data_IF_749363193325
#
_entry.id   IF_749363193325
#
_cell.length_a   1.000
_cell.length_b   1.000
_cell.length_c   1.000
_cell.angle_alpha   90.00
_cell.angle_beta   90.00
_cell.angle_gamma   90.00
#
_symmetry.space_group_name_H-M   'P 1'
#
loop_
_entity.id
_entity.type
_entity.pdbx_description
1 polymer ?
#
# COMPACT_ATOMS: atom_id res chain seq x y z
N UNK A 1 -29.34 14.64 -78.07
CA UNK A 1 -29.43 13.46 -77.19
C UNK A 1 -28.74 13.65 -75.79
N UNK A 2 -29.49 13.41 -75.13
CA UNK A 2 -29.42 12.70 -73.39
C UNK A 2 -28.56 13.35 -72.80
N UNK A 3 -28.23 14.00 -71.77
CA UNK A 3 -28.23 13.80 -70.35
C UNK A 3 -27.80 12.90 -69.54
N UNK A 4 -26.68 12.74 -68.80
CA UNK A 4 -27.16 12.51 -66.94
C UNK A 4 -26.13 12.62 -66.29
N UNK A 5 -26.28 13.22 -65.10
CA UNK A 5 -25.33 13.61 -63.51
C UNK A 5 -24.81 11.99 -63.09
N UNK A 6 -23.94 12.29 -62.48
CA UNK A 6 -23.91 12.62 -60.68
C UNK A 6 -22.52 12.09 -60.21
N UNK A 7 -22.09 12.71 -59.44
CA UNK A 7 -21.38 12.53 -57.85
C UNK A 7 -20.68 11.22 -57.81
N UNK A 8 -19.27 11.81 -57.26
CA UNK A 8 -18.67 11.52 -55.55
C UNK A 8 -17.87 10.78 -55.55
N UNK A 9 -16.71 10.68 -54.44
CA UNK A 9 -16.30 10.12 -53.85
C UNK A 9 -14.49 9.20 -53.92
N UNK A 10 -13.45 9.96 -53.94
CA UNK A 10 -11.84 9.44 -53.48
C UNK A 10 -12.32 8.68 -52.33
N UNK A 11 -12.21 7.40 -52.86
CA UNK A 11 -11.45 6.56 -51.66
C UNK A 11 -10.67 6.11 -51.37
N UNK A 12 -9.24 6.43 -50.88
CA UNK A 12 -7.90 5.99 -51.06
C UNK A 12 -7.81 4.91 -50.37
N UNK A 13 -8.08 3.59 -50.41
CA UNK A 13 -7.91 2.21 -49.56
C UNK A 13 -6.45 1.63 -49.76
N UNK A 14 -5.63 1.95 -48.60
CA UNK A 14 -4.39 0.29 -48.93
C UNK A 14 -4.35 -0.36 -49.65
N UNK A 15 -3.69 -1.11 -50.12
CA UNK A 15 -2.95 -2.35 -50.17
C UNK A 15 -1.55 -2.51 -50.38
N UNK A 16 -0.45 -2.36 -49.54
CA UNK A 16 0.76 -2.96 -50.19
C UNK A 16 1.17 -3.67 -49.47
N UNK A 17 1.83 -5.24 -49.77
CA UNK A 17 1.77 -6.46 -49.79
C UNK A 17 3.25 -6.87 -48.90
N UNK A 18 3.28 -7.45 -47.65
CA UNK A 18 4.53 -8.10 -47.20
C UNK A 18 4.06 -9.74 -46.78
N UNK A 19 4.47 -10.60 -47.62
CA UNK A 19 4.86 -11.67 -47.87
C UNK A 19 5.72 -12.31 -46.81
N UNK A 20 4.66 -13.57 -45.70
CA UNK A 20 5.78 -14.50 -45.24
C UNK A 20 4.95 -15.66 -45.57
N UNK A 21 6.58 -16.48 -45.85
CA UNK A 21 6.69 -17.44 -46.33
C UNK A 21 6.11 -18.46 -45.28
N UNK A 22 5.42 -19.83 -45.67
CA UNK A 22 4.78 -21.17 -44.85
C UNK A 22 5.70 -21.61 -43.74
N UNK A 23 4.78 -22.17 -42.73
CA UNK A 23 5.48 -23.13 -41.54
C UNK A 23 5.62 -24.51 -42.29
N UNK A 24 6.88 -25.08 -41.87
CA UNK A 24 7.18 -26.19 -41.75
C UNK A 24 7.34 -26.17 -40.53
N UNK A 25 6.70 -27.66 -39.51
CA UNK A 25 7.04 -28.24 -38.29
C UNK A 25 8.06 -28.72 -37.54
N UNK A 26 8.85 -28.66 -36.38
CA UNK A 26 9.80 -29.51 -35.93
C UNK A 26 11.07 -29.43 -35.83
N UNK A 27 11.66 -28.88 -34.76
CA UNK A 27 12.25 -29.39 -33.90
C UNK A 27 12.58 -29.38 -32.68
N UNK A 28 12.61 -29.70 -31.78
CA UNK A 28 12.83 -29.23 -30.22
C UNK A 28 14.27 -28.87 -29.76
N UNK A 29 14.53 -27.16 -29.57
CA UNK A 29 15.55 -27.16 -28.50
C UNK A 29 14.67 -25.92 -27.93
N UNK A 30 14.84 -26.13 -26.32
CA UNK A 30 14.76 -25.09 -25.31
C UNK A 30 16.03 -24.61 -25.31
N UNK A 31 16.32 -23.85 -25.91
CA UNK A 31 18.17 -22.95 -25.20
C UNK A 31 17.94 -21.72 -25.77
N UNK A 32 17.30 -20.69 -25.36
CA UNK A 32 17.19 -19.35 -25.98
C UNK A 32 16.11 -18.63 -25.00
N UNK A 33 16.21 -18.64 -23.98
CA UNK A 33 15.69 -17.74 -22.64
C UNK A 33 16.53 -17.48 -21.88
N UNK A 34 17.65 -17.88 -21.88
CA UNK A 34 18.60 -17.15 -20.28
C UNK A 34 20.05 -16.16 -21.26
N UNK A 35 19.47 -14.76 -21.22
CA UNK A 35 20.45 -13.97 -20.16
C UNK A 35 19.61 -12.50 -19.37
N UNK A 36 19.23 -13.24 -18.14
CA UNK A 36 18.62 -12.35 -17.31
C UNK A 36 19.04 -12.29 -16.00
N UNK A 37 20.36 -12.75 -15.76
CA UNK A 37 20.61 -13.20 -14.38
C UNK A 37 22.04 -12.81 -14.30
N UNK A 38 22.80 -11.55 -14.71
CA UNK A 38 23.95 -11.49 -14.47
C UNK A 38 23.61 -9.62 -13.91
N UNK A 39 23.34 -9.88 -12.76
CA UNK A 39 23.55 -8.57 -11.42
C UNK A 39 24.81 -8.76 -10.98
N UNK A 40 25.95 -7.64 -10.31
CA UNK A 40 26.45 -8.32 -9.39
C UNK A 40 25.99 -8.47 -8.01
N UNK A 41 26.41 -9.82 -7.49
CA UNK A 41 26.52 -10.08 -6.01
C UNK A 41 26.95 -8.77 -6.08
N UNK A 42 26.24 -7.94 -4.62
CA UNK A 42 26.44 -7.35 -3.66
C UNK A 42 25.94 -8.50 -2.50
N UNK A 43 27.01 -8.98 -1.38
CA UNK A 43 26.79 -9.29 -0.67
C UNK A 43 25.60 -9.01 0.45
N UNK A 44 24.35 -9.76 -0.19
CA UNK A 44 22.90 -9.57 1.08
C UNK A 44 23.10 -11.09 1.45
N UNK A 45 22.62 -11.16 2.61
CA UNK A 45 22.33 -12.06 3.37
C UNK A 45 20.98 -12.40 3.33
N UNK A 46 20.50 -13.08 2.01
CA UNK A 46 19.29 -13.06 1.63
C UNK A 46 18.95 -14.75 1.39
N UNK A 47 18.65 -15.04 2.75
CA UNK A 47 18.57 -16.75 3.09
C UNK A 47 17.34 -17.34 3.04
N UNK A 48 15.78 -17.00 2.20
CA UNK A 48 14.62 -17.87 2.41
C UNK A 48 13.64 -17.24 1.68
N UNK A 49 12.16 -18.23 1.50
CA UNK A 49 11.24 -17.14 1.25
C UNK A 49 10.46 -15.99 1.82
N UNK A 50 10.12 -15.28 1.48
CA UNK A 50 9.15 -14.30 2.29
C UNK A 50 7.95 -14.82 2.35
N UNK A 51 6.77 -14.92 3.21
CA UNK A 51 7.80 -14.71 4.32
C UNK A 51 8.47 -15.48 5.39
N UNK A 52 9.55 -15.24 6.31
CA UNK A 52 10.08 -16.28 7.15
C UNK A 52 9.28 -17.24 7.81
N UNK A 53 9.88 -18.00 8.28
CA UNK A 53 9.15 -19.12 9.47
C UNK A 53 9.42 -18.63 10.87
N UNK A 54 10.04 -17.68 10.84
CA UNK A 54 10.41 -16.92 12.20
C UNK A 54 10.26 -15.39 12.04
N UNK A 55 9.44 -14.33 12.87
CA UNK A 55 9.36 -13.24 12.55
C UNK A 55 11.01 -13.06 13.57
N UNK A 56 11.69 -11.71 13.27
CA UNK A 56 12.96 -11.41 14.08
C UNK A 56 12.21 -10.71 15.58
N UNK A 57 12.74 -10.85 16.24
CA UNK A 57 12.67 -10.31 17.48
C UNK A 57 13.14 -8.88 17.97
N UNK A 58 13.91 -8.14 17.00
CA UNK A 58 14.54 -6.85 17.07
C UNK A 58 13.66 -5.91 16.29
N UNK A 59 12.64 -5.99 15.52
CA UNK A 59 11.79 -5.32 14.63
C UNK A 59 9.87 -5.37 15.57
N UNK A 60 10.07 -5.09 16.16
CA UNK A 60 8.18 -4.98 16.57
C UNK A 60 7.55 -5.02 16.07
N UNK A 61 7.02 -5.83 15.09
CA UNK A 61 6.09 -6.51 14.40
C UNK A 61 4.77 -6.43 14.97
N UNK A 62 3.85 -5.93 14.45
CA UNK A 62 2.34 -6.00 15.06
C UNK A 62 1.94 -8.15 14.64
N UNK A 63 1.59 -8.72 16.02
CA UNK A 63 1.86 -10.11 15.80
C UNK A 63 0.29 -10.73 16.01
N UNK A 64 -0.73 -9.76 16.48
CA UNK A 64 -1.76 -9.91 16.46
C UNK A 64 -2.71 -9.39 15.97
N UNK A 65 -3.64 -10.22 15.09
CA UNK A 65 -5.01 -9.83 14.52
C UNK A 65 -6.26 -9.64 15.39
N UNK A 66 -6.59 -8.53 15.84
CA UNK A 66 -7.89 -8.06 16.95
C UNK A 66 -9.10 -8.34 15.80
N UNK A 67 -9.13 -7.79 14.83
CA UNK A 67 -10.40 -7.83 14.11
C UNK A 67 -10.14 -8.16 12.51
N UNK A 68 -10.46 -8.66 11.39
CA UNK A 68 -10.49 -8.63 10.35
C UNK A 68 -11.42 -9.40 9.24
N UNK A 69 -12.35 -8.98 8.44
CA UNK A 69 -13.70 -9.71 8.13
C UNK A 69 -13.80 -9.22 6.77
N UNK A 70 -12.38 -9.37 5.62
CA UNK A 70 -12.65 -9.16 4.29
C UNK A 70 -12.98 -10.49 3.48
N UNK A 71 -13.60 -10.16 2.25
CA UNK A 71 -13.90 -11.26 1.40
C UNK A 71 -13.18 -11.04 0.71
N UNK A 72 -12.23 -10.59 -0.03
CA UNK A 72 -11.48 -10.34 -1.57
C UNK A 72 -10.77 -12.08 -1.28
N UNK A 73 -11.28 -12.41 -2.37
CA UNK A 73 -11.12 -14.18 -3.26
C UNK A 73 -9.27 -13.95 -3.19
N UNK A 74 -8.67 -14.85 -2.68
CA UNK A 74 -6.94 -15.21 -2.60
C UNK A 74 -6.47 -14.15 -2.05
N UNK A 75 -7.36 -13.35 -1.07
CA UNK A 75 -6.04 -12.39 -0.33
C UNK A 75 -7.08 -12.36 1.04
N UNK A 76 -8.27 -12.91 1.50
CA UNK A 76 -8.65 -12.74 2.94
C UNK A 76 -8.35 -13.53 3.89
N UNK A 77 -6.66 -13.90 3.96
CA UNK A 77 -6.59 -14.30 5.13
C UNK A 77 -5.68 -13.68 5.90
N UNK A 78 -6.19 -13.18 7.02
CA UNK A 78 -5.82 -12.46 7.95
C UNK A 78 -4.21 -12.23 8.68
N UNK A 79 -3.89 -13.44 8.44
CA UNK A 79 -2.67 -14.11 9.11
C UNK A 79 -1.37 -13.02 8.22
N UNK A 80 -1.72 -12.77 6.93
CA UNK A 80 -0.88 -12.23 6.07
C UNK A 80 -0.62 -10.91 6.26
N UNK A 81 -1.23 -10.32 7.52
CA UNK A 81 -0.77 -8.71 7.96
C UNK A 81 -0.05 -8.87 9.00
N UNK A 82 0.15 -9.75 9.49
CA UNK A 82 1.04 -10.05 10.95
C UNK A 82 2.49 -11.40 10.84
N UNK A 83 2.38 -11.89 9.25
CA UNK A 83 3.42 -13.07 9.17
C UNK A 83 4.81 -12.65 8.63
N UNK A 84 4.72 -11.30 8.26
CA UNK A 84 6.35 -10.91 7.57
C UNK A 84 5.63 -8.86 7.20
N UNK A 85 6.66 -8.77 6.71
CA UNK A 85 6.88 -7.58 5.77
C UNK A 85 7.41 -8.21 4.02
N UNK A 86 7.21 -8.33 3.45
CA UNK A 86 7.23 -9.13 2.18
C UNK A 86 7.16 -8.40 1.16
N UNK A 87 7.86 -7.08 0.81
CA UNK A 87 7.56 -6.21 0.01
C UNK A 87 8.09 -5.64 -1.32
N UNK A 88 7.99 -5.88 -2.18
CA UNK A 88 8.20 -6.31 -3.61
C UNK A 88 8.99 -5.14 -4.33
N UNK A 89 8.78 -4.16 -3.91
CA UNK A 89 10.32 -2.75 -4.03
C UNK A 89 9.42 -1.61 -4.59
N UNK A 90 10.07 -0.97 -5.48
CA UNK A 90 9.46 0.38 -5.91
C UNK A 90 8.41 0.15 -6.95
N UNK A 91 8.71 -1.11 -7.64
CA UNK A 91 8.04 -1.15 -9.26
C UNK A 91 7.56 -2.33 -9.04
N UNK A 92 6.92 -3.11 -7.93
CA UNK A 92 5.87 -4.46 -8.12
C UNK A 92 5.62 -4.34 -6.32
N UNK A 93 4.11 -5.27 -6.24
CA UNK A 93 3.49 -5.30 -5.30
C UNK A 93 4.19 -6.75 -4.84
N UNK A 94 3.55 -7.06 -3.28
CA UNK A 94 3.73 -8.59 -3.14
C UNK A 94 2.63 -8.92 -3.66
N UNK A 95 2.73 -10.67 -3.10
CA UNK A 95 1.29 -11.70 -3.12
C UNK A 95 1.41 -12.08 -1.73
N UNK A 96 2.10 -11.51 -0.60
CA UNK A 96 1.77 -11.76 0.85
C UNK A 96 1.14 -10.92 1.63
N UNK A 97 -0.36 -10.92 1.18
CA UNK A 97 -0.82 -9.81 1.65
C UNK A 97 -2.42 -9.81 2.17
N UNK A 98 -2.80 -9.27 3.26
CA UNK A 98 -3.84 -9.24 3.01
C UNK A 98 -5.07 -7.71 2.57
N UNK A 99 -5.42 -8.32 1.59
CA UNK A 99 -6.46 -7.16 1.38
C UNK A 99 -7.55 -7.16 2.23
N UNK A 100 -8.37 -5.38 2.20
CA UNK A 100 -9.57 -5.21 2.62
C UNK A 100 -10.18 -5.13 1.37
N UNK A 101 -11.66 -4.96 1.97
CA UNK A 101 -13.08 -4.77 1.14
C UNK A 101 -12.83 -3.34 0.95
N UNK A 102 -13.39 -2.86 -0.69
CA UNK A 102 -13.34 -1.25 -0.48
C UNK A 102 -14.39 -0.54 0.52
N UNK A 103 -15.39 -1.15 0.60
CA UNK A 103 -16.53 -0.53 1.45
C UNK A 103 -17.05 -1.52 2.67
N UNK A 104 -17.90 -1.32 3.79
CA UNK A 104 -18.66 -2.18 4.41
C UNK A 104 -17.23 -3.06 5.41
N UNK A 105 -18.17 -3.93 5.94
CA UNK A 105 -17.76 -4.55 7.51
C UNK A 105 -16.40 -5.11 7.13
N UNK A 106 -15.98 -5.69 5.82
CA UNK A 106 -14.81 -6.14 5.25
C UNK A 106 -13.65 -5.33 4.89
N UNK A 107 -13.71 -3.48 4.78
CA UNK A 107 -12.67 -2.38 4.73
C UNK A 107 -11.75 -2.21 6.14
N UNK A 108 -11.99 -3.04 6.90
CA UNK A 108 -11.07 -2.36 7.81
C UNK A 108 -10.86 -3.96 9.06
N UNK A 109 -9.40 -3.16 9.43
CA UNK A 109 -8.70 -4.58 10.07
C UNK A 109 -8.26 -3.47 11.10
N UNK A 110 -8.19 -4.40 12.33
CA UNK A 110 -7.23 -3.84 13.73
C UNK A 110 -6.62 -4.66 13.89
N UNK A 111 -5.15 -4.52 14.52
CA UNK A 111 -3.74 -5.13 14.61
C UNK A 111 -3.56 -4.83 15.66
N UNK A 112 -2.79 -5.77 16.92
CA UNK A 112 -1.74 -5.41 17.67
C UNK A 112 -0.42 -6.07 17.99
N UNK A 113 0.19 -5.80 19.17
CA UNK A 113 1.44 -6.24 19.73
C UNK A 113 1.39 -7.21 20.87
N UNK A 114 0.31 -8.46 20.65
CA UNK A 114 0.07 -9.09 21.92
C UNK A 114 -0.21 -8.05 23.04
N UNK A 115 -0.88 -7.38 23.17
CA UNK A 115 -1.06 -6.62 24.65
C UNK A 115 -0.17 -5.43 24.78
N UNK A 116 1.43 -5.25 23.96
CA UNK A 116 2.36 -4.45 24.24
C UNK A 116 2.01 -2.77 23.83
N UNK A 117 2.17 -2.16 24.65
CA UNK A 117 2.33 -0.68 23.57
C UNK A 117 3.13 0.20 23.23
N UNK A 118 2.96 0.04 21.92
CA UNK A 118 3.64 0.97 21.33
C UNK A 118 3.83 2.65 21.58
N UNK A 119 5.34 3.16 21.89
CA UNK A 119 5.41 4.04 22.80
C UNK A 119 5.43 5.45 21.95
N UNK A 120 5.16 6.53 22.18
CA UNK A 120 5.42 7.60 21.39
C UNK A 120 6.79 8.12 21.94
N UNK A 121 7.72 8.32 20.57
CA UNK A 121 9.03 8.10 20.84
C UNK A 121 9.11 10.13 19.72
N UNK A 122 10.90 10.50 19.59
CA UNK A 122 11.03 11.19 18.71
C UNK A 122 10.75 10.94 17.66
N UNK A 123 9.92 11.57 16.76
CA UNK A 123 9.74 11.30 15.32
C UNK A 123 8.46 10.43 14.71
N UNK A 124 8.46 9.50 13.72
CA UNK A 124 7.77 8.47 13.49
C UNK A 124 7.94 7.69 14.30
N UNK A 125 6.75 6.89 15.32
CA UNK A 125 6.35 6.09 15.72
C UNK A 125 6.18 4.46 15.09
N UNK A 126 5.50 4.68 14.22
CA UNK A 126 5.06 3.18 13.10
C UNK A 126 4.89 3.48 12.26
N UNK A 127 5.30 2.65 11.22
CA UNK A 127 4.98 2.42 9.94
C UNK A 127 4.28 1.32 9.79
N UNK A 128 3.07 1.69 8.61
CA UNK A 128 2.00 0.94 7.65
C UNK A 128 2.71 0.51 6.53
N UNK A 129 2.92 -0.72 6.10
CA UNK A 129 3.21 -1.14 5.13
C UNK A 129 2.08 -1.89 4.21
N UNK A 130 1.11 -1.37 3.26
CA UNK A 130 0.58 -1.55 2.51
C UNK A 130 1.36 -1.68 0.72
N UNK A 131 0.56 -2.58 -0.22
CA UNK A 131 1.63 -2.78 -1.31
C UNK A 131 1.39 -1.97 -2.50
N UNK A 132 1.55 -0.53 -2.45
CA UNK A 132 1.53 0.19 -3.74
C UNK A 132 3.00 0.50 -4.21
N UNK A 133 3.04 0.28 -5.62
CA UNK A 133 4.28 0.66 -6.56
C UNK A 133 3.76 1.44 -7.47
N UNK A 134 4.88 2.13 -8.05
CA UNK A 134 4.91 2.93 -8.97
C UNK A 134 4.90 2.46 -10.60
N UNK A 135 4.04 3.53 -10.66
CA UNK A 135 3.08 3.47 -12.45
C UNK A 135 4.33 4.43 -13.39
N UNK A 136 4.66 5.32 -12.65
CA UNK A 136 5.57 6.48 -13.93
C UNK A 136 7.05 6.43 -13.36
N UNK A 137 8.45 6.69 -14.31
CA UNK A 137 9.43 6.87 -13.92
C UNK A 137 9.55 8.05 -13.74
N UNK A 138 9.04 9.41 -14.03
CA UNK A 138 8.94 10.50 -14.71
C UNK A 138 8.13 11.82 -13.28
N UNK A 139 7.31 10.42 -12.85
CA UNK A 139 6.28 11.55 -11.58
C UNK A 139 6.07 10.55 -10.47
N UNK A 140 5.38 11.51 -9.38
CA UNK A 140 5.34 10.80 -8.05
C UNK A 140 3.67 10.53 -8.14
N UNK A 141 3.79 9.60 -9.44
CA UNK A 141 2.39 8.72 -9.25
C UNK A 141 2.97 7.10 -9.17
N UNK A 142 2.09 6.62 -8.95
CA UNK A 142 1.46 4.86 -7.45
C UNK A 142 0.18 4.43 -7.74
N UNK A 143 0.44 3.25 -7.96
CA UNK A 143 -0.83 2.69 -8.04
C UNK A 143 -0.76 2.37 -6.59
N UNK A 144 -1.79 2.91 -5.51
CA UNK A 144 -1.61 2.72 -4.51
C UNK A 144 -3.21 2.50 -3.74
N UNK A 145 -3.48 2.06 -2.56
CA UNK A 145 -5.04 1.75 -2.25
C UNK A 145 -4.88 2.57 -1.04
N UNK A 146 -5.33 4.10 -0.80
CA UNK A 146 -5.37 4.52 0.27
C UNK A 146 -5.90 4.49 1.40
N UNK A 147 -5.64 4.81 2.41
CA UNK A 147 -6.12 4.10 3.98
C UNK A 147 -6.51 5.02 5.11
N UNK A 148 -7.38 5.36 5.73
CA UNK A 148 -7.17 6.10 6.70
C UNK A 148 -6.91 5.35 8.32
N UNK A 149 -5.57 5.38 8.60
CA UNK A 149 -5.19 4.99 9.98
C UNK A 149 -5.54 5.64 11.25
N UNK A 150 -5.58 5.03 11.82
CA UNK A 150 -6.36 5.61 13.59
C UNK A 150 -5.53 4.24 14.51
N UNK A 151 -5.29 5.12 16.07
CA UNK A 151 -5.01 4.26 16.72
C UNK A 151 -5.69 4.55 18.05
N UNK A 152 -5.95 3.37 18.60
CA UNK A 152 -6.26 3.35 20.18
C UNK A 152 -5.70 2.68 21.33
N UNK A 153 -5.72 2.87 22.83
CA UNK A 153 -5.13 2.83 23.86
C UNK A 153 -5.84 1.69 24.45
N UNK A 154 -7.73 1.75 24.87
CA UNK A 154 -8.19 0.86 25.16
C UNK A 154 -9.41 0.19 23.87
N UNK A 155 -9.25 0.32 23.07
CA UNK A 155 -9.83 -0.41 21.53
C UNK A 155 -11.28 0.20 21.34
N UNK A 156 -11.35 1.33 22.00
CA UNK A 156 -13.01 1.56 21.86
C UNK A 156 -12.72 3.25 21.25
N UNK A 157 -11.62 4.21 21.76
CA UNK A 157 -12.02 5.33 21.41
C UNK A 157 -10.90 5.84 20.52
N UNK A 158 -10.53 5.94 19.31
CA UNK A 158 -9.65 6.21 17.87
C UNK A 158 -9.58 7.22 18.08
N UNK A 159 -8.27 8.11 17.91
CA UNK A 159 -7.39 8.93 16.85
C UNK A 159 -6.85 8.84 15.82
N UNK A 160 -7.20 9.48 14.89
CA UNK A 160 -6.35 9.49 13.50
C UNK A 160 -5.32 10.54 13.61
N UNK A 161 -5.52 11.19 11.89
CA UNK A 161 -4.03 11.82 11.34
C UNK A 161 -4.73 13.35 10.85
N UNK A 162 -4.48 13.95 10.41
CA UNK A 162 -4.91 15.23 9.91
C UNK A 162 -5.03 14.86 7.97
N UNK A 163 -6.72 14.98 7.67
CA UNK A 163 -6.57 14.53 6.03
C UNK A 163 -6.97 15.88 5.22
N UNK A 164 -6.86 16.99 6.52
CA UNK A 164 -8.08 17.71 5.35
C UNK A 164 -7.06 18.50 4.29
N UNK A 165 -5.61 17.90 4.15
CA UNK A 165 -5.13 18.54 2.63
C UNK A 165 -5.50 17.55 1.37
N UNK A 166 -6.32 16.83 1.95
CA UNK A 166 -6.89 15.65 0.82
C UNK A 166 -7.37 16.34 -0.60
N UNK A 167 -6.27 16.40 -1.86
CA UNK A 167 -7.31 16.97 -2.62
C UNK A 167 -7.97 15.50 -3.93
N UNK A 168 -9.16 16.05 -3.63
CA UNK A 168 -9.94 15.04 -4.98
C UNK A 168 -10.13 15.25 -6.15
N UNK A 169 -9.01 15.90 -7.07
CA UNK A 169 -8.22 16.10 -8.26
C UNK A 169 -8.42 14.44 -9.25
N UNK A 170 -9.19 14.46 -10.08
CA UNK A 170 -9.27 12.66 -10.68
C UNK A 170 -7.96 13.11 -11.09
N UNK A 171 -7.36 14.48 -12.14
CA UNK A 171 -6.12 13.87 -12.34
C UNK A 171 -4.55 13.66 -11.75
N UNK A 172 -5.25 13.93 -10.07
CA UNK A 172 -3.56 13.79 -9.57
C UNK A 172 -4.33 12.79 -8.46
N UNK A 173 -4.87 12.04 -8.80
CA UNK A 173 -6.11 10.79 -7.87
C UNK A 173 -5.04 9.69 -7.47
N UNK A 174 -3.62 9.23 -8.28
CA UNK A 174 -2.52 8.55 -8.56
C UNK A 174 -1.07 9.30 -7.77
N UNK A 175 -1.54 10.35 -7.27
CA UNK A 175 0.03 11.40 -6.49
C UNK A 175 0.11 11.38 -5.24
N UNK A 176 1.22 10.41 -4.80
CA UNK A 176 1.01 11.00 -3.23
C UNK A 176 1.08 12.29 -2.74
N UNK A 177 1.21 13.07 -3.06
CA UNK A 177 1.14 14.36 -2.83
C UNK A 177 -0.31 15.16 -2.18
N UNK A 178 -1.40 14.28 -2.79
CA UNK A 178 -2.58 15.04 -3.03
C UNK A 178 -3.33 13.98 -1.78
N UNK A 179 -2.46 13.14 -1.34
CA UNK A 179 -3.64 12.46 -0.54
C UNK A 179 -2.84 12.68 1.53
N UNK A 180 -2.49 13.87 1.76
CA UNK A 180 -1.88 14.00 2.77
C UNK A 180 -2.32 13.24 4.36
N UNK A 181 -1.48 12.31 5.16
CA UNK A 181 -2.39 11.73 6.57
C UNK A 181 -2.93 10.57 5.98
N UNK A 182 -3.07 9.91 4.62
CA UNK A 182 -3.28 8.47 4.30
C UNK A 182 -2.37 7.77 4.52
N UNK A 183 -2.29 6.36 4.71
CA UNK A 183 -1.51 5.42 4.68
C UNK A 183 -1.77 4.78 3.83
N UNK A 184 -0.81 4.06 3.08
CA UNK A 184 -1.02 2.85 1.93
C UNK A 184 -0.89 3.89 0.79
N UNK A 185 0.38 4.85 0.30
CA UNK A 185 0.94 5.58 -0.78
C UNK A 185 2.55 4.59 -1.28
N UNK A 186 2.92 4.74 -0.59
CA UNK A 186 4.55 4.18 -0.76
C UNK A 186 4.88 3.16 -0.66
N UNK A 187 5.83 2.52 -1.80
CA UNK A 187 6.19 1.16 -1.85
C UNK A 187 7.14 0.38 -0.81
N UNK A 188 6.72 -0.78 -0.26
CA UNK A 188 7.44 -1.70 0.78
C UNK A 188 8.66 -2.01 -0.23
N UNK A 189 9.90 -1.33 0.56
CA UNK A 189 11.16 -1.69 0.13
C UNK A 189 11.57 -2.57 0.92
N UNK A 190 11.11 -2.68 1.87
CA UNK A 190 11.40 -3.70 2.99
C UNK A 190 11.26 -4.94 2.87
N UNK A 191 12.54 -6.11 2.39
CA UNK A 191 11.84 -7.11 2.71
C UNK A 191 12.63 -8.45 3.87
N UNK A 192 11.58 -9.14 3.88
CA UNK A 192 12.75 -9.48 5.56
C UNK A 192 13.64 -11.00 5.51
N UNK A 193 13.04 -11.13 3.80
CA UNK A 193 13.96 -12.35 3.57
C UNK A 193 15.74 -12.19 2.54
N UNK A 194 15.03 -11.07 2.14
CA UNK A 194 15.76 -10.61 0.19
C UNK A 194 16.52 -9.39 1.00
N UNK A 195 15.83 -8.76 1.23
CA UNK A 195 16.55 -6.71 1.66
C UNK A 195 16.04 -6.84 3.49
N UNK A 196 16.76 -7.07 3.87
CA UNK A 196 16.92 -7.20 5.71
C UNK A 196 17.29 -5.52 5.74
N UNK A 197 16.58 -5.22 6.85
CA UNK A 197 16.78 -3.35 7.38
C UNK A 197 16.77 -4.05 8.75
N UNK A 198 17.66 -3.44 9.81
CA UNK A 198 17.88 -2.94 11.35
C UNK A 198 16.18 -2.02 11.08
N UNK A 199 16.03 -2.43 12.52
CA UNK A 199 14.88 -1.05 13.14
C UNK A 199 15.05 0.44 12.93
N UNK A 200 16.35 0.98 13.20
CA UNK A 200 16.74 2.35 12.92
C UNK A 200 16.90 2.50 11.79
N UNK A 201 17.26 1.70 10.31
CA UNK A 201 16.67 1.87 8.85
C UNK A 201 15.23 1.64 8.42
N UNK A 202 14.89 1.32 9.46
CA UNK A 202 13.29 1.13 8.53
C UNK A 202 12.82 2.77 8.68
N UNK A 203 13.02 3.22 9.71
CA UNK A 203 12.85 4.65 10.35
C UNK A 203 13.79 5.88 9.75
N UNK A 204 14.78 5.38 9.13
CA UNK A 204 15.47 6.35 8.38
C UNK A 204 14.81 7.47 7.22
N UNK A 205 14.45 8.74 7.46
CA UNK A 205 13.88 9.17 6.05
C UNK A 205 14.92 9.58 5.11
N UNK A 206 14.48 8.84 3.90
CA UNK A 206 15.49 9.56 2.31
C UNK A 206 14.61 10.83 1.98
N UNK A 207 13.63 11.45 2.22
CA UNK A 207 13.03 12.63 1.79
C UNK A 207 11.62 12.76 1.44
N UNK A 208 10.70 13.89 1.32
CA UNK A 208 9.60 13.81 0.66
C UNK A 208 8.72 13.04 1.58
N UNK A 209 8.87 13.08 2.99
CA UNK A 209 8.04 11.36 3.34
C UNK A 209 8.15 10.56 3.60
N UNK A 210 9.50 9.81 2.34
CA UNK A 210 9.90 8.53 2.27
C UNK A 210 10.28 8.28 3.33
N UNK A 211 10.82 6.74 3.63
CA UNK A 211 11.87 6.07 4.30
C UNK A 211 12.46 5.02 3.35
N UNK A 212 13.67 4.30 4.12
CA UNK A 212 14.59 3.22 3.54
C UNK A 212 13.87 2.37 3.68
N UNK A 213 12.96 2.02 4.36
CA UNK A 213 11.85 0.38 3.92
C UNK A 213 11.08 0.70 3.42
N UNK A 214 11.06 1.61 3.23
CA UNK A 214 8.90 2.08 2.46
C UNK A 214 7.86 2.36 3.63
N UNK A 215 6.94 1.78 3.44
CA UNK A 215 5.74 2.20 3.76
C UNK A 215 5.73 3.93 4.20
N UNK A 216 4.43 3.81 4.94
CA UNK A 216 4.28 5.39 5.66
C UNK A 216 4.26 5.05 6.92
N UNK A 217 4.97 6.39 7.41
CA UNK A 217 5.07 6.84 8.90
C UNK A 217 4.27 7.55 9.16
N UNK A 218 4.01 7.46 10.68
CA UNK A 218 2.71 8.23 11.24
C UNK A 218 3.72 8.29 13.15
N UNK A 219 3.35 9.87 13.40
CA UNK A 219 3.83 10.03 14.48
C UNK A 219 2.68 10.76 15.17
N UNK A 220 3.05 10.17 16.39
CA UNK A 220 1.51 10.23 17.44
C UNK A 220 1.31 11.34 18.04
N UNK A 221 2.44 12.35 17.99
CA UNK A 221 2.26 13.92 18.24
C UNK A 221 1.12 14.38 17.10
N UNK A 222 1.60 14.04 15.94
CA UNK A 222 0.26 14.64 14.77
C UNK A 222 -0.73 13.99 15.15
N UNK A 223 -1.59 13.49 16.12
CA UNK A 223 -2.86 12.68 16.42
C UNK A 223 -3.81 14.18 16.13
N UNK A 224 -5.00 14.62 15.81
CA UNK A 224 -5.98 15.53 16.08
C UNK A 224 -6.93 14.76 16.71
N UNK A 225 -7.33 16.17 17.36
CA UNK A 225 -9.08 15.71 17.88
C UNK A 225 -10.12 15.59 17.25
N UNK A 226 -10.66 14.90 16.91
CA UNK A 226 -11.75 14.49 16.22
C UNK A 226 -11.33 13.75 14.54
N UNK A 227 -11.39 14.19 13.64
CA UNK A 227 -11.68 13.25 12.02
C UNK A 227 -12.40 12.51 11.91
N UNK A 228 -11.85 12.12 10.24
CA UNK A 228 -12.69 11.58 9.57
C UNK A 228 -12.95 9.57 10.44
N UNK A 229 -14.22 9.23 10.17
CA UNK A 229 -14.12 7.91 11.24
C UNK A 229 -13.88 7.45 12.45
N UNK A 230 -13.06 8.84 13.12
CA UNK A 230 -12.62 8.40 14.64
C UNK A 230 -13.29 9.29 15.36
N UNK A 231 -13.43 8.49 16.58
CA UNK A 231 -14.29 9.05 18.13
C UNK A 231 -13.14 9.37 19.22
N UNK A 232 -12.24 10.49 19.02
CA UNK A 232 -11.28 11.10 19.64
C UNK A 232 -11.76 12.39 20.12
N UNK A 233 -11.53 12.48 21.52
CA UNK A 233 -11.71 13.35 22.16
C UNK A 233 -10.19 14.23 22.95
N UNK A 234 -10.13 15.29 23.21
CA UNK A 234 -8.81 16.01 23.88
C UNK A 234 -8.34 14.86 24.94
N UNK A 235 -9.02 14.08 25.88
CA UNK A 235 -8.58 13.21 26.62
C UNK A 235 -7.92 11.37 26.39
N UNK A 236 -8.61 11.12 25.24
CA UNK A 236 -8.08 10.33 24.18
C UNK A 236 -6.59 10.30 23.82
N UNK A 237 -6.81 11.91 23.10
CA UNK A 237 -5.91 12.11 22.35
C UNK A 237 -4.60 12.17 23.31
N UNK A 238 -4.43 12.86 24.20
CA UNK A 238 -3.44 13.31 25.45
C UNK A 238 -3.23 11.82 26.01
N UNK A 239 -4.25 11.08 26.31
CA UNK A 239 -3.95 9.40 26.51
C UNK A 239 -2.64 9.12 25.79
N UNK A 240 -3.06 9.16 24.65
CA UNK A 240 -2.51 8.04 23.14
C UNK A 240 -1.28 8.76 23.53
N UNK A 241 -0.63 10.26 23.29
CA UNK A 241 0.53 10.82 23.43
C UNK A 241 1.38 10.88 24.32
N UNK A 242 0.73 10.56 25.46
CA UNK A 242 1.39 10.15 26.87
C UNK A 242 1.94 8.68 27.02
N UNK A 243 0.99 7.86 26.82
CA UNK A 243 0.89 6.98 27.27
C UNK A 243 1.39 5.45 26.34
N UNK A 244 0.82 5.63 24.92
CA UNK A 244 1.49 5.30 23.43
C UNK A 244 0.27 5.05 23.04
N UNK A 245 -0.04 3.89 22.29
CA UNK A 245 -1.53 2.63 22.08
C UNK A 245 -1.30 1.65 22.25
N UNK A 246 -2.12 0.83 22.21
CA UNK A 246 -2.28 -1.08 21.93
C UNK A 246 -3.25 -1.15 20.74
N UNK A 247 -3.87 -0.91 20.20
CA UNK A 247 -4.59 -0.88 18.80
C UNK A 247 -4.27 -0.02 17.86
N UNK A 248 -3.99 0.07 16.43
CA UNK A 248 -4.24 0.12 14.78
C UNK A 248 -5.29 -0.50 14.75
N UNK A 249 -6.00 0.44 13.61
CA UNK A 249 -6.81 0.54 12.97
C UNK A 249 -6.40 0.71 11.55
N UNK A 250 -7.04 0.45 10.78
CA UNK A 250 -6.93 0.83 9.00
C UNK A 250 -7.97 0.45 8.57
N UNK A 251 -8.90 1.28 7.37
CA UNK A 251 -9.63 1.46 7.09
C UNK A 251 -9.28 1.87 5.96
N UNK A 252 -10.20 1.34 4.72
CA UNK A 252 -10.15 2.03 3.14
C UNK A 252 -10.87 3.26 2.93
N UNK A 253 -9.93 3.69 2.41
CA UNK A 253 -10.37 5.48 2.67
C UNK A 253 -12.00 5.62 2.04
N UNK A 254 -12.31 4.93 1.30
CA UNK A 254 -13.35 4.65 0.31
C UNK A 254 -14.80 4.27 1.61
N UNK A 255 -14.57 3.95 2.55
CA UNK A 255 -15.27 3.14 3.64
C UNK A 255 -15.68 4.34 4.62
N UNK A 256 -14.74 5.35 5.04
CA UNK A 256 -14.35 6.69 5.49
C UNK A 256 -15.37 7.88 5.01
N UNK A 257 -16.31 8.57 5.79
CA UNK A 257 -17.10 9.32 5.02
C UNK A 257 -16.39 10.45 5.06
N UNK A 258 -15.82 11.33 3.65
CA UNK A 258 -14.98 12.71 4.13
C UNK A 258 -16.31 13.85 4.45
N UNK A 259 -15.86 14.82 5.64
CA UNK A 259 -16.64 15.01 6.01
C UNK A 259 -16.70 16.97 5.10
N UNK A 260 -15.77 17.10 4.22
CA UNK A 260 -15.87 17.84 2.99
C UNK A 260 -17.55 17.45 1.98
N UNK A 261 -17.29 16.29 1.79
CA UNK A 261 -18.40 15.93 0.51
C UNK A 261 -20.00 15.16 0.99
N UNK A 262 -19.81 14.79 2.07
CA UNK A 262 -20.85 14.22 3.17
C UNK A 262 -20.65 12.29 1.71
N UNK A 263 -19.41 11.87 1.22
CA UNK A 263 -19.26 10.81 0.31
C UNK A 263 -18.43 9.84 1.48
N UNK A 264 -17.89 9.07 0.68
CA UNK A 264 -16.37 7.82 1.31
C UNK A 264 -15.35 8.75 -0.23
N UNK A 265 -14.27 8.72 0.89
CA UNK A 265 -13.22 9.63 -0.15
C UNK A 265 -13.48 8.44 -1.60
N UNK A 266 -12.55 9.42 -2.36
CA UNK A 266 -12.71 9.04 -3.62
C UNK A 266 -11.71 7.66 -3.84
N UNK A 267 -11.88 6.40 -4.78
CA UNK A 267 -11.11 5.62 -5.08
C UNK A 267 -10.16 5.65 -5.82
N UNK A 268 -8.65 5.66 -6.23
CA UNK A 268 -7.86 6.25 -7.23
C UNK A 268 -7.75 5.38 -8.49
N UNK A 269 -8.33 3.84 -8.73
CA UNK A 269 -8.69 2.96 -9.45
C UNK A 269 -9.89 2.54 -9.83
N UNK A 270 -10.18 1.82 -10.81
CA UNK A 270 -11.05 1.11 -11.19
C UNK A 270 -11.48 -0.42 -10.57
N UNK A 271 -10.48 -0.73 -9.61
CA UNK A 271 -11.08 -2.32 -9.50
C UNK A 271 -11.85 -2.05 -8.00
N UNK A 272 -12.27 -3.76 -6.81
CA UNK A 272 -13.30 -3.22 -6.54
C UNK A 272 -12.60 -4.22 -5.07
N UNK A 273 -11.08 -4.66 -5.00
CA UNK A 273 -10.53 -4.77 -3.55
C UNK A 273 -10.48 -3.04 -3.35
N UNK A 274 -9.62 -2.95 -1.68
CA UNK A 274 -9.21 -1.80 -1.40
C UNK A 274 -7.87 -2.65 -0.75
N UNK A 275 -7.22 -1.96 0.38
CA UNK A 275 -5.65 -1.62 0.79
C UNK A 275 -5.35 -3.45 1.16
N UNK A 276 -4.04 -3.35 0.53
CA UNK A 276 -3.66 -4.87 0.47
C UNK A 276 -2.52 -4.67 1.86
N UNK A 277 -2.61 -4.99 2.80
CA UNK A 277 -2.09 -4.91 4.28
C UNK A 277 -0.60 -5.76 4.36
N UNK A 278 0.92 -5.60 4.09
CA UNK A 278 1.79 -6.15 4.20
C UNK A 278 1.94 -6.34 5.29
N UNK A 279 1.96 -5.32 6.38
CA UNK A 279 2.49 -5.42 7.87
C UNK A 279 1.89 -3.97 8.47
N UNK A 280 2.67 -3.78 10.06
CA UNK A 280 3.12 -2.64 10.88
C UNK A 280 4.25 -3.20 11.55
N UNK A 281 5.09 -2.22 11.57
CA UNK A 281 6.17 -1.84 12.69
C UNK A 281 6.01 -0.71 13.39
N UNK A 282 6.40 -1.12 14.62
CA UNK A 282 6.44 -0.14 15.91
C UNK A 282 7.83 0.18 15.89
N UNK A 283 8.34 1.18 16.19
CA UNK A 283 9.64 2.19 16.27
C UNK A 283 9.74 1.56 17.58
N UNK A 284 9.08 1.59 18.98
CA UNK A 284 9.40 0.80 20.03
C UNK A 284 8.09 0.13 20.50
N UNK A 285 8.12 -0.86 21.77
CA UNK A 285 7.00 -1.27 22.14
C UNK A 285 7.32 -1.62 23.87
N UNK A 286 6.66 -1.63 25.00
CA UNK A 286 6.47 -1.79 25.99
C UNK A 286 5.61 -2.64 26.53
#
# INVERSE_FOLDING_TARGET
MSRFHTKSKLLFLFLITLTFSQCTEKENNNDLLLPLLALPLTNSSSVGPCPPTSLPITIPIANTVVSANSTVSGFNDSSKAINGICGGGEFSGSLDVYALNLTGVGATIILSWAGKTVKNVSGIDFIVYENPFRVSETSDRYAFDPMVVQVSFEGTNYCGFDLSGFNSSVVDSNKISSWPGFGGLRPVLYNMATKPFTLNELFTSTGSGFLLGGGDGFNLDDLIVGGPGANCDSTARTNIQTNGFKFIKMISASAVTNPNTGSGYAYPHSYNNGPDIDGVVAKSVE
#
